data_IF_899512300638
#
_entry.id   IF_899512300638
#
_cell.length_a   1.000
_cell.length_b   1.000
_cell.length_c   1.000
_cell.angle_alpha   90.00
_cell.angle_beta   90.00
_cell.angle_gamma   90.00
#
_symmetry.space_group_name_H-M   'P 1'
#
loop_
_entity.id
_entity.type
_entity.pdbx_description
1 polymer ?
#
# COMPACT_ATOMS: atom_id res chain seq x y z
N UNK A 1 -0.77 -16.20 -14.62
CA UNK A 1 0.82 -15.91 -14.17
C UNK A 1 1.31 -16.16 -13.15
N UNK A 2 2.80 -16.13 -12.65
CA UNK A 2 3.57 -16.43 -11.95
C UNK A 2 3.58 -14.86 -10.64
N UNK A 3 3.43 -15.33 -9.89
CA UNK A 3 3.96 -13.76 -8.66
C UNK A 3 4.29 -14.48 -7.57
N UNK A 4 5.38 -13.61 -7.10
CA UNK A 4 6.48 -13.70 -6.09
C UNK A 4 5.62 -12.89 -5.19
N UNK A 5 4.91 -14.00 -4.27
CA UNK A 5 4.25 -13.72 -2.89
C UNK A 5 4.77 -13.76 -1.56
N UNK A 6 4.95 -12.70 -0.59
CA UNK A 6 6.02 -13.05 0.90
C UNK A 6 5.01 -13.69 1.63
N UNK A 7 3.99 -13.31 1.74
CA UNK A 7 2.93 -13.89 2.41
C UNK A 7 1.53 -13.03 2.35
N UNK A 8 0.30 -14.65 2.43
CA UNK A 8 -1.06 -13.81 2.79
C UNK A 8 -1.19 -14.18 3.90
N UNK A 9 -2.26 -12.92 4.72
CA UNK A 9 -3.00 -12.64 5.84
C UNK A 9 -3.85 -12.41 6.22
N UNK A 10 -4.87 -12.39 7.11
CA UNK A 10 -6.28 -11.54 7.39
C UNK A 10 -5.86 -10.87 9.04
N UNK A 11 -6.01 -9.54 8.60
CA UNK A 11 -5.54 -9.09 9.78
C UNK A 11 -7.00 -6.98 9.73
N UNK A 12 -6.49 -6.50 10.52
CA UNK A 12 -6.86 -5.08 10.56
C UNK A 12 -6.23 -4.19 9.58
N UNK A 13 -6.58 -3.71 8.96
CA UNK A 13 -5.60 -2.70 8.19
C UNK A 13 -5.36 -1.58 9.70
N UNK A 14 -4.52 -1.22 9.59
CA UNK A 14 -3.78 -0.29 10.94
C UNK A 14 -3.18 0.99 10.52
N UNK A 15 -3.32 1.44 9.02
CA UNK A 15 -2.86 2.89 8.63
C UNK A 15 -3.86 3.31 7.96
N UNK A 16 -3.59 4.81 7.99
CA UNK A 16 -4.63 5.28 6.63
C UNK A 16 -5.75 5.65 6.86
N UNK A 17 -6.66 5.63 5.62
CA UNK A 17 -8.07 5.79 6.02
C UNK A 17 -8.96 4.75 5.90
N UNK A 18 -8.75 3.17 5.75
CA UNK A 18 -9.31 2.70 6.11
C UNK A 18 -8.46 1.21 7.20
N UNK A 19 -8.12 2.49 8.24
CA UNK A 19 -7.88 1.79 9.78
C UNK A 19 -9.53 1.30 10.27
N UNK A 20 -8.97 -0.27 10.96
CA UNK A 20 -9.47 -1.05 11.51
C UNK A 20 -10.99 -1.81 10.76
N UNK A 21 -10.64 -1.94 9.40
CA UNK A 21 -11.10 -2.29 8.51
C UNK A 21 -10.52 -3.89 8.57
N UNK A 22 -11.43 -4.93 8.53
CA UNK A 22 -10.48 -6.20 8.26
C UNK A 22 -10.60 -6.24 6.67
N UNK A 23 -8.75 -7.17 6.81
CA UNK A 23 -9.06 -7.12 5.18
C UNK A 23 -7.59 -8.61 5.18
N UNK A 24 -7.55 -8.78 3.75
CA UNK A 24 -6.83 -10.11 3.62
C UNK A 24 -5.43 -9.31 2.77
N UNK A 25 -4.83 -9.35 3.40
CA UNK A 25 -3.17 -8.63 2.92
C UNK A 25 -2.55 -9.96 2.07
N UNK A 26 -2.02 -9.46 1.20
CA UNK A 26 -1.49 -10.13 -0.01
C UNK A 26 -0.06 -9.44 -0.33
N UNK A 27 0.94 -9.71 0.54
CA UNK A 27 2.09 -9.01 0.57
C UNK A 27 3.18 -9.63 -0.46
N UNK A 28 3.75 -8.73 -2.19
CA UNK A 28 4.74 -9.50 -2.72
C UNK A 28 5.78 -9.11 -2.24
N UNK A 29 6.90 -9.90 -2.64
CA UNK A 29 8.20 -9.63 -2.43
C UNK A 29 9.11 -8.95 -3.67
N UNK A 30 10.12 -8.34 -3.35
CA UNK A 30 10.71 -7.42 -4.08
C UNK A 30 10.50 -6.15 -4.07
N UNK A 31 10.82 -5.23 -4.22
CA UNK A 31 10.88 -3.53 -4.61
C UNK A 31 11.86 -2.66 -5.17
N UNK A 32 11.48 -2.12 -5.69
CA UNK A 32 12.22 -1.34 -6.92
C UNK A 32 12.99 -0.41 -6.33
N UNK A 33 12.94 0.14 -4.72
CA UNK A 33 13.28 0.97 -3.78
C UNK A 33 14.24 0.32 -2.75
N UNK A 34 15.12 1.52 -2.37
CA UNK A 34 16.05 0.44 -0.94
C UNK A 34 15.68 1.86 0.00
N UNK A 35 15.07 2.01 0.90
CA UNK A 35 14.61 2.92 2.11
C UNK A 35 15.53 2.63 2.95
N UNK A 36 15.74 3.77 3.95
CA UNK A 36 16.75 3.28 4.78
C UNK A 36 15.45 2.39 6.32
N UNK A 37 14.31 3.19 6.36
CA UNK A 37 13.40 2.82 7.12
C UNK A 37 12.56 1.87 6.26
N UNK A 38 12.93 0.55 5.95
CA UNK A 38 12.09 -0.37 5.20
C UNK A 38 12.16 -1.07 6.43
N UNK A 39 11.04 -1.41 6.97
CA UNK A 39 10.56 -2.58 7.78
C UNK A 39 10.48 -4.06 7.35
N UNK A 40 10.27 -4.26 6.12
CA UNK A 40 9.79 -5.35 5.63
C UNK A 40 10.85 -5.86 4.64
N UNK A 41 10.74 -7.25 5.29
CA UNK A 41 11.92 -8.22 4.51
C UNK A 41 10.88 -8.77 3.12
N UNK A 42 11.09 -8.16 2.08
CA UNK A 42 10.54 -8.69 1.44
C UNK A 42 11.63 -9.33 -0.03
N UNK A 43 12.56 -10.17 0.41
CA UNK A 43 13.83 -10.74 -0.30
C UNK A 43 13.23 -12.14 -0.57
N UNK A 44 12.42 -12.57 0.58
CA UNK A 44 12.16 -13.76 0.41
C UNK A 44 10.89 -14.14 -0.11
N UNK A 45 9.94 -15.08 -0.22
CA UNK A 45 8.49 -15.44 -0.86
C UNK A 45 9.09 -16.57 -2.15
N UNK A 46 7.40 -17.03 -2.15
CA UNK A 46 7.04 -18.22 -2.71
C UNK A 46 6.40 -18.04 -4.11
N UNK A 47 6.66 -18.60 -5.06
CA UNK A 47 5.87 -18.68 -6.02
C UNK A 47 4.10 -18.69 -6.17
N UNK A 48 3.74 -18.06 -6.60
CA UNK A 48 1.85 -18.53 -6.39
C UNK A 48 1.43 -18.32 -8.06
N UNK A 49 0.37 -18.86 -8.49
CA UNK A 49 -0.58 -18.68 -9.70
C UNK A 49 -1.35 -17.73 -9.13
N UNK A 50 -2.02 -17.12 -9.76
CA UNK A 50 -3.18 -16.23 -9.80
C UNK A 50 -4.40 -17.35 -9.04
N UNK A 51 -4.56 -18.70 -9.38
CA UNK A 51 -5.65 -19.65 -9.04
C UNK A 51 -5.56 -19.88 -7.39
N UNK A 52 -3.80 -19.97 -7.06
CA UNK A 52 -4.04 -20.15 -5.77
C UNK A 52 -3.93 -19.41 -4.98
N UNK A 53 -3.12 -17.76 -5.19
CA UNK A 53 -4.23 -16.66 -4.78
C UNK A 53 -5.02 -16.40 -4.62
N UNK A 54 -6.23 -16.54 -5.27
CA UNK A 54 -7.79 -16.50 -5.46
C UNK A 54 -7.96 -17.07 -4.42
N UNK A 55 -7.73 -18.13 -4.83
CA UNK A 55 -7.88 -19.28 -3.69
C UNK A 55 -7.67 -19.31 -1.99
N UNK A 56 -6.41 -19.08 -1.49
CA UNK A 56 -5.90 -18.60 -0.44
C UNK A 56 -7.22 -16.96 0.09
N UNK A 57 -7.15 -16.40 -1.05
CA UNK A 57 -7.96 -15.12 -0.38
C UNK A 57 -9.42 -15.28 0.13
N UNK A 58 -9.73 -16.77 -1.17
CA UNK A 58 -11.56 -16.79 -0.44
C UNK A 58 -11.61 -18.08 0.57
N UNK A 59 -10.28 -18.01 1.27
CA UNK A 59 -10.89 -18.61 2.68
C UNK A 59 -11.32 -17.64 3.80
N UNK A 60 -10.96 -16.32 3.66
CA UNK A 60 -11.34 -15.42 4.49
C UNK A 60 -12.59 -14.51 4.15
N UNK A 61 -13.95 -14.08 5.34
CA UNK A 61 -14.79 -13.48 5.42
C UNK A 61 -14.78 -12.20 4.60
N UNK A 62 -13.60 -11.50 4.84
CA UNK A 62 -13.33 -10.28 4.52
C UNK A 62 -13.83 -9.95 2.69
N UNK A 63 -13.96 -8.53 2.94
CA UNK A 63 -14.47 -8.04 1.39
C UNK A 63 -12.76 -7.48 1.09
N UNK A 64 -12.53 -6.39 1.57
CA UNK A 64 -11.15 -6.14 1.19
C UNK A 64 -10.40 -6.71 1.03
N UNK A 65 -9.56 -6.53 0.24
CA UNK A 65 -8.30 -7.39 0.05
C UNK A 65 -6.83 -6.05 -0.16
N UNK A 66 -6.09 -5.95 0.22
CA UNK A 66 -4.67 -5.12 0.05
C UNK A 66 -3.81 -5.07 -0.08
N UNK A 67 -3.37 -5.03 -1.36
CA UNK A 67 -1.81 -5.29 -2.13
C UNK A 67 -0.83 -4.13 -1.52
N UNK A 68 0.34 -5.13 -0.83
CA UNK A 68 0.88 -4.30 -0.16
C UNK A 68 2.55 -5.36 -0.59
N UNK A 69 3.49 -4.81 0.27
CA UNK A 69 4.46 -5.95 0.22
C UNK A 69 5.95 -4.95 0.35
N UNK A 70 7.06 -5.60 -0.88
CA UNK A 70 7.84 -4.44 -1.23
C UNK A 70 6.91 -3.60 -2.30
N UNK A 71 7.33 -3.99 -3.46
CA UNK A 71 6.47 -3.04 -4.17
C UNK A 71 5.61 -3.38 -5.13
N UNK A 72 4.02 -3.74 -5.02
CA UNK A 72 3.15 -4.21 -5.40
C UNK A 72 2.70 -3.91 -6.97
N UNK A 73 3.36 -3.27 -7.48
CA UNK A 73 3.02 -2.84 -9.14
C UNK A 73 3.74 -3.36 -9.92
N UNK A 74 5.16 -3.94 -9.12
CA UNK A 74 5.90 -4.55 -9.88
C UNK A 74 5.64 -5.97 -10.11
N UNK A 75 3.99 -6.48 -9.68
CA UNK A 75 3.53 -7.73 -9.49
C UNK A 75 2.64 -7.93 -10.03
N UNK A 76 1.75 -6.64 -10.59
CA UNK A 76 0.17 -6.25 -10.59
C UNK A 76 0.17 -6.18 -11.99
N UNK A 77 -1.15 -6.46 -12.85
CA UNK A 77 -2.27 -6.24 -13.71
C UNK A 77 -3.74 -6.48 -13.62
N UNK A 78 -3.93 -6.12 -14.86
CA UNK A 78 -5.89 -5.49 -15.09
C UNK A 78 -6.38 -7.84 -14.54
N UNK A 79 -5.52 -8.64 -14.72
CA UNK A 79 -6.54 -9.75 -14.69
C UNK A 79 -6.28 -10.37 -13.63
N UNK A 80 -5.03 -9.69 -12.57
CA UNK A 80 -5.42 -10.67 -11.61
C UNK A 80 -6.42 -9.68 -10.29
N UNK A 81 -6.47 -8.32 -10.73
CA UNK A 81 -7.33 -7.31 -10.16
C UNK A 81 -8.46 -7.52 -10.68
N UNK A 82 -9.07 -8.08 -11.83
CA UNK A 82 -10.79 -8.48 -12.42
C UNK A 82 -10.92 -10.03 -11.76
N UNK A 83 -10.02 -10.20 -11.64
CA UNK A 83 -10.00 -11.89 -10.85
C UNK A 83 -10.02 -11.85 -9.51
N UNK A 84 -9.98 -10.82 -8.72
CA UNK A 84 -9.89 -10.54 -7.56
C UNK A 84 -11.76 -9.86 -7.15
N UNK A 85 -11.65 -8.94 -8.19
CA UNK A 85 -13.16 -8.29 -8.11
C UNK A 85 -13.80 -9.57 -8.07
N UNK A 86 -13.93 -10.29 -9.51
CA UNK A 86 -14.69 -11.81 -9.81
C UNK A 86 -15.22 -12.64 -8.45
N UNK A 87 -14.31 -12.90 -7.39
CA UNK A 87 -14.38 -13.46 -6.08
C UNK A 87 -14.81 -12.17 -5.28
N UNK A 88 -16.05 -11.17 -5.51
CA UNK A 88 -16.07 -10.34 -4.90
C UNK A 88 -15.16 -9.30 -3.64
N UNK A 89 -14.27 -9.09 -3.83
CA UNK A 89 -13.46 -8.49 -3.25
C UNK A 89 -13.53 -6.88 -3.78
N UNK A 90 -12.95 -5.74 -2.52
CA UNK A 90 -12.45 -4.89 -3.02
C UNK A 90 -11.31 -4.59 -2.91
N UNK A 91 -10.41 -3.77 -4.07
CA UNK A 91 -8.92 -4.08 -4.25
C UNK A 91 -8.35 -2.48 -3.83
N UNK A 92 -7.10 -2.79 -2.77
CA UNK A 92 -6.56 -1.23 -2.30
C UNK A 92 -5.30 -1.99 -2.38
N UNK A 93 -4.47 -0.70 -3.02
CA UNK A 93 -3.18 -0.90 -3.57
C UNK A 93 -2.38 0.28 -2.29
N UNK A 94 -1.38 -0.24 -1.49
CA UNK A 94 -0.15 0.25 -1.35
C UNK A 94 0.83 0.24 -1.86
N UNK A 95 1.47 1.58 -2.30
CA UNK A 95 2.70 1.80 -3.68
C UNK A 95 3.39 2.80 -3.31
N UNK A 96 4.55 2.27 -3.43
CA UNK A 96 5.42 3.90 -3.65
C UNK A 96 4.90 4.98 -4.96
N UNK A 97 4.23 4.52 -5.94
CA UNK A 97 3.40 5.38 -6.60
C UNK A 97 4.60 5.81 -7.95
N UNK A 98 5.78 5.04 -8.16
CA UNK A 98 6.97 4.94 -9.37
C UNK A 98 6.25 4.09 -10.37
N UNK A 99 5.06 3.75 -10.32
CA UNK A 99 4.93 2.80 -11.91
C UNK A 99 3.45 3.04 -12.04
N UNK A 100 2.65 2.73 -12.90
CA UNK A 100 1.75 2.59 -13.47
C UNK A 100 0.64 1.76 -12.71
N UNK A 101 -0.28 1.56 -12.51
CA UNK A 101 -1.31 1.03 -11.75
C UNK A 101 -2.45 0.34 -13.13
N UNK A 102 -3.38 -0.64 -12.40
CA UNK A 102 -4.31 -0.82 -13.59
C UNK A 102 -5.40 -0.29 -12.71
N UNK A 103 -5.75 0.31 -13.87
CA UNK A 103 -7.39 1.27 -13.74
C UNK A 103 -8.04 0.73 -12.71
N UNK A 104 -8.62 -0.17 -13.01
CA UNK A 104 -9.58 -0.91 -12.17
C UNK A 104 -9.36 -1.53 -10.58
N UNK A 105 -7.76 -0.95 -9.98
CA UNK A 105 -7.63 -0.81 -8.50
C UNK A 105 -8.73 0.07 -8.00
N UNK A 106 -9.39 -0.38 -7.13
CA UNK A 106 -10.62 0.65 -6.27
C UNK A 106 -9.94 1.28 -5.58
N UNK A 107 -9.61 1.70 -4.56
CA UNK A 107 -8.59 2.11 -3.62
C UNK A 107 -6.91 2.71 -3.72
N UNK A 108 -6.48 3.41 -4.12
CA UNK A 108 -4.98 3.43 -4.30
C UNK A 108 -4.38 4.40 -2.87
N UNK A 109 -4.23 4.18 -2.21
CA UNK A 109 -2.64 4.22 -1.14
C UNK A 109 -1.46 4.96 -1.71
N UNK A 110 -0.94 6.04 -2.01
CA UNK A 110 0.18 6.26 -2.20
C UNK A 110 0.95 6.68 -1.32
N UNK A 111 2.23 5.75 -1.24
CA UNK A 111 3.04 6.54 0.01
C UNK A 111 4.58 7.22 -0.68
N UNK A 112 4.87 7.82 -1.43
CA UNK A 112 6.00 8.49 -1.38
C UNK A 112 7.22 8.39 -1.19
N UNK A 113 7.87 8.25 -1.65
CA UNK A 113 9.67 8.53 -0.90
C UNK A 113 10.26 9.79 -1.65
N UNK A 114 10.66 10.61 -0.71
CA UNK A 114 11.48 11.76 -0.88
C UNK A 114 12.42 11.41 -2.11
N UNK A 115 12.79 12.15 -3.19
CA UNK A 115 13.25 12.65 -4.32
C UNK A 115 13.29 11.24 -5.15
N UNK A 116 12.36 10.72 -5.19
CA UNK A 116 11.58 9.99 -5.92
C UNK A 116 10.13 10.34 -6.98
N UNK A 117 10.91 10.11 -8.43
CA UNK A 117 9.50 10.66 -9.27
C UNK A 117 7.92 10.00 -9.38
N UNK A 118 7.24 10.08 -9.09
CA UNK A 118 6.11 8.90 -8.58
C UNK A 118 5.71 8.99 -10.54
N UNK A 119 5.18 8.29 -11.16
CA UNK A 119 5.08 7.47 -12.24
C UNK A 119 3.03 7.75 -12.22
N UNK A 120 2.47 7.42 -11.33
CA UNK A 120 1.14 7.14 -11.32
C UNK A 120 0.70 8.77 -11.19
N UNK A 121 -0.81 8.99 -11.44
CA UNK A 121 -1.63 10.33 -11.05
C UNK A 121 -2.69 10.27 -10.81
N UNK A 122 -3.06 8.98 -10.29
CA UNK A 122 -4.49 8.96 -9.42
C UNK A 122 -3.78 8.22 -8.04
N UNK A 123 -4.43 8.82 -7.08
CA UNK A 123 -4.15 8.21 -5.62
C UNK A 123 -5.21 8.97 -5.06
N UNK A 124 -6.05 8.37 -4.13
CA UNK A 124 -7.07 8.26 -3.21
C UNK A 124 -6.81 8.95 -1.80
N UNK A 125 -5.22 8.44 -1.46
CA UNK A 125 -4.58 8.78 0.00
C UNK A 125 -3.22 8.96 -0.27
N UNK A 126 -2.35 10.34 0.13
CA UNK A 126 -1.51 10.40 0.48
C UNK A 126 -0.49 9.58 1.87
N UNK A 127 0.16 8.93 1.98
CA UNK A 127 0.50 8.21 3.54
C UNK A 127 1.94 8.48 3.64
N UNK A 128 2.90 9.02 4.27
CA UNK A 128 4.09 9.71 4.21
C UNK A 128 4.74 9.46 5.46
N UNK A 129 5.20 8.01 5.61
CA UNK A 129 6.51 7.98 6.17
C UNK A 129 7.09 9.07 7.09
N UNK A 130 7.02 10.08 8.09
CA UNK A 130 7.18 11.41 8.95
C UNK A 130 8.80 11.12 9.61
N UNK A 131 9.84 11.39 9.37
CA UNK A 131 11.04 11.39 9.51
C UNK A 131 11.45 12.70 10.04
N UNK A 132 10.97 13.71 10.18
CA UNK A 132 11.06 15.27 10.11
C UNK A 132 10.97 15.79 9.23
N UNK A 133 10.81 15.47 7.51
CA UNK A 133 11.39 16.03 6.83
C UNK A 133 9.89 16.97 6.59
N UNK A 134 9.99 18.22 5.08
CA UNK A 134 8.83 18.94 4.70
C UNK A 134 7.52 18.15 4.27
N UNK A 135 6.56 18.36 4.82
CA UNK A 135 5.64 17.96 3.92
C UNK A 135 4.74 18.31 3.26
N UNK A 136 5.12 19.74 3.15
CA UNK A 136 4.75 20.69 2.02
C UNK A 136 4.34 20.51 0.65
N UNK A 137 5.51 19.57 0.57
CA UNK A 137 5.73 18.71 -1.21
C UNK A 137 4.44 18.50 -1.40
N UNK A 138 4.26 17.24 -0.82
CA UNK A 138 3.29 16.24 -0.53
C UNK A 138 1.79 16.62 -0.69
N UNK A 139 1.73 18.00 -0.40
CA UNK A 139 0.29 18.72 -0.25
C UNK A 139 -0.33 18.68 -1.55
N UNK A 140 0.51 18.92 -2.67
CA UNK A 140 0.30 19.24 -4.00
C UNK A 140 -0.01 18.02 -5.15
N UNK A 141 -0.40 16.94 -3.99
CA UNK A 141 -0.50 15.57 -4.60
C UNK A 141 -1.86 15.44 -5.08
N UNK A 142 -2.99 15.16 -5.80
CA UNK A 142 -4.05 15.30 -6.38
C UNK A 142 -5.02 14.04 -5.51
N UNK A 143 -4.63 13.81 -3.85
CA UNK A 143 -5.64 13.23 -3.18
C UNK A 143 -5.96 14.01 -2.19
N UNK A 144 -7.29 13.11 -2.31
CA UNK A 144 -8.32 13.54 -1.17
C UNK A 144 -7.94 13.54 0.47
N UNK A 145 -7.31 12.66 0.53
CA UNK A 145 -6.85 11.97 2.10
C UNK A 145 -5.36 11.84 2.15
N UNK A 146 -4.71 12.69 3.43
CA UNK A 146 -3.42 12.94 3.91
C UNK A 146 -3.31 12.26 5.52
N UNK A 147 -2.16 11.49 5.24
CA UNK A 147 -1.76 10.64 6.35
C UNK A 147 -0.06 10.77 6.66
N UNK A 148 0.52 11.44 8.39
CA UNK A 148 1.26 10.63 8.50
C UNK A 148 1.62 9.45 8.97
N UNK A 149 2.57 8.72 8.89
CA UNK A 149 2.76 7.88 9.89
C UNK A 149 4.28 7.80 10.70
N UNK A 150 4.16 7.35 12.07
CA UNK A 150 5.42 7.41 12.19
C UNK A 150 6.15 6.63 12.00
N UNK A 151 7.51 6.42 11.89
CA UNK A 151 8.80 5.73 10.95
C UNK A 151 8.35 4.69 12.45
N UNK A 152 8.45 3.86 12.34
CA UNK A 152 8.89 2.54 13.27
C UNK A 152 7.83 2.67 14.72
N UNK A 153 7.45 3.72 14.68
CA UNK A 153 6.71 4.12 16.24
C UNK A 153 7.52 5.18 17.34
N UNK A 154 8.64 4.94 16.57
CA UNK A 154 10.05 5.38 17.34
C UNK A 154 9.88 7.33 17.56
N UNK A 155 9.08 8.00 16.35
CA UNK A 155 8.72 9.76 16.14
C UNK A 155 7.23 9.55 16.56
N UNK A 156 6.36 9.22 17.19
CA UNK A 156 4.92 9.18 17.29
C UNK A 156 4.73 10.61 17.68
N UNK A 157 5.01 10.87 18.69
CA UNK A 157 5.19 12.46 19.62
C UNK A 157 5.01 13.28 18.24
N UNK A 158 6.43 13.29 17.69
CA UNK A 158 6.85 14.61 16.74
C UNK A 158 5.90 14.11 15.70
N UNK A 159 5.27 13.16 15.07
CA UNK A 159 4.17 12.96 13.90
C UNK A 159 3.34 13.68 14.67
N UNK A 160 2.13 13.11 15.62
CA UNK A 160 1.38 13.79 16.28
C UNK A 160 1.28 15.76 16.75
N UNK A 161 2.41 15.76 16.51
CA UNK A 161 2.74 17.50 16.82
C UNK A 161 2.44 18.55 14.98
N UNK A 162 3.20 17.27 14.62
CA UNK A 162 3.59 18.10 12.99
C UNK A 162 1.97 17.92 12.49
N UNK A 163 1.34 16.87 12.63
CA UNK A 163 -0.01 17.06 12.57
C UNK A 163 -0.97 17.98 12.80
N UNK A 164 -0.50 17.97 13.98
CA UNK A 164 -1.63 18.75 14.71
C UNK A 164 -1.18 20.19 14.77
N UNK A 165 -0.21 20.89 13.64
CA UNK A 165 0.23 22.22 13.25
C UNK A 165 -0.02 22.45 11.94
N UNK A 166 -0.64 20.89 10.75
CA UNK A 166 -0.41 20.81 9.88
C UNK A 166 -2.31 20.34 9.47
N UNK A 167 -3.15 20.89 9.72
CA UNK A 167 -4.60 20.06 9.62
C UNK A 167 -5.12 19.46 8.39
N UNK A 168 -4.67 19.48 7.43
CA UNK A 168 -4.45 18.94 6.23
C UNK A 168 -4.17 17.64 6.35
N UNK A 169 -3.32 17.34 6.79
CA UNK A 169 -2.87 15.65 7.48
C UNK A 169 -3.71 14.70 8.32
#
# INVERSE_FOLDING_TARGET
MMRKINEIFYSLQGEGYHTGTPAVFIRFSGCNLKCSFCDTQHEAGTLMTDDEIIAEVSKYPAVTVILTGGEPSLWIDDALIDRLHEAGKYVCIETNGTRPLPESVDWVTCSPKQGVKLGITRMDEVKVVYEGQDISIYELLPAEHFFLQPCSCNNTALTVDCVMRHPKW
#
